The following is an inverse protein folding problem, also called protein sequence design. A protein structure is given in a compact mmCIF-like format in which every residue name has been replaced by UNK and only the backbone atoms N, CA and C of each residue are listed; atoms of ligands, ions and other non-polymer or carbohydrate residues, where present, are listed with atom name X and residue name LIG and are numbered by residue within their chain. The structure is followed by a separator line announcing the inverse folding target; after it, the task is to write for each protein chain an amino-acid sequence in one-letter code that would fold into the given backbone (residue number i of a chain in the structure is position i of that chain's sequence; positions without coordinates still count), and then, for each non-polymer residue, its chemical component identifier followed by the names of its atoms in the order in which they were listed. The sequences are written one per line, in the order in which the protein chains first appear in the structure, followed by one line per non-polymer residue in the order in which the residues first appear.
data_IF_325882851534
#
_entry.id   IF_325882851534
#
_cell.length_a   1.000
_cell.length_b   1.000
_cell.length_c   1.000
_cell.angle_alpha   90.00
_cell.angle_beta   90.00
_cell.angle_gamma   90.00
#
_symmetry.space_group_name_H-M   'P 1'
#
loop_
_entity.id
_entity.type
_entity.pdbx_description
1 polymer ?
#
# COMPACT_ATOMS: atom_id res chain seq x y z
N UNK A 1 -36.91 30.69 -2.55
CA UNK A 1 -37.03 30.10 -1.09
C UNK A 1 -36.93 28.36 -2.19
N UNK A 2 -36.29 27.35 -2.11
CA UNK A 2 -35.90 26.79 -1.27
C UNK A 2 -36.80 24.94 -1.08
N UNK A 3 -35.83 24.09 -1.60
CA UNK A 3 -36.66 22.39 -2.08
C UNK A 3 -36.78 21.92 -3.20
N UNK A 4 -36.56 21.32 -4.20
CA UNK A 4 -36.03 19.92 -3.82
C UNK A 4 -35.46 19.29 -5.02
N UNK A 5 -34.88 18.48 -5.41
CA UNK A 5 -34.16 17.35 -6.00
C UNK A 5 -33.12 17.86 -7.34
N UNK A 6 -32.29 16.93 -7.66
CA UNK A 6 -31.68 15.33 -6.96
C UNK A 6 -30.74 15.05 -8.31
N UNK A 7 -29.33 14.67 -7.88
CA UNK A 7 -28.54 13.68 -8.26
C UNK A 7 -28.11 14.02 -9.43
N UNK A 8 -26.76 13.47 -10.03
CA UNK A 8 -25.92 12.87 -10.94
C UNK A 8 -24.28 13.86 -11.70
N UNK A 9 -23.21 13.35 -10.87
CA UNK A 9 -22.70 12.56 -10.69
C UNK A 9 -21.58 12.17 -9.69
N UNK A 10 -21.53 11.31 -8.50
CA UNK A 10 -20.73 10.04 -8.74
C UNK A 10 -19.35 9.81 -8.45
N UNK A 11 -19.56 9.54 -7.07
CA UNK A 11 -18.15 9.79 -6.23
C UNK A 11 -16.82 8.54 -6.94
N UNK A 12 -15.96 9.38 -7.09
CA UNK A 12 -14.35 8.74 -7.76
C UNK A 12 -13.92 8.56 -6.05
N UNK A 13 -13.68 7.91 -5.43
CA UNK A 13 -12.90 7.46 -3.93
C UNK A 13 -11.35 7.96 -3.80
N UNK A 14 -11.69 9.13 -3.33
CA UNK A 14 -10.19 9.60 -3.32
C UNK A 14 -9.45 9.15 -1.95
N UNK A 15 -9.06 7.86 -1.46
CA UNK A 15 -8.82 7.47 -0.88
C UNK A 15 -7.31 7.64 0.05
N UNK A 16 -6.43 8.08 -1.10
CA UNK A 16 -4.75 8.15 -0.76
C UNK A 16 -4.30 9.16 -0.18
N UNK A 17 -5.21 9.47 1.00
CA UNK A 17 -4.60 10.65 1.74
C UNK A 17 -4.36 10.40 3.20
N UNK A 18 -3.08 11.05 3.40
CA UNK A 18 -2.45 11.20 5.13
C UNK A 18 -2.09 10.18 5.73
N UNK A 19 -1.32 9.93 5.88
CA UNK A 19 0.36 10.90 7.42
C UNK A 19 -0.12 10.64 8.81
N UNK A 20 1.22 9.84 8.97
CA UNK A 20 1.67 10.45 10.50
C UNK A 20 2.94 10.52 10.69
N UNK A 21 3.85 11.56 10.37
CA UNK A 21 5.49 11.61 10.64
C UNK A 21 4.99 11.49 12.10
N UNK A 22 6.40 10.60 12.29
CA UNK A 22 7.07 10.83 13.32
C UNK A 22 8.23 11.55 13.95
N UNK A 23 8.13 12.19 14.84
CA UNK A 23 8.58 14.09 15.45
C UNK A 23 9.97 14.43 14.80
N UNK A 24 9.70 15.68 14.98
CA UNK A 24 10.93 16.57 14.71
C UNK A 24 12.43 16.16 15.85
N UNK A 25 12.98 16.03 14.89
CA UNK A 25 14.56 16.76 15.00
C UNK A 25 15.51 17.72 14.48
N UNK A 26 15.14 18.93 14.17
CA UNK A 26 15.97 19.98 13.14
C UNK A 26 17.50 19.21 13.29
N UNK A 27 18.28 18.69 12.68
CA UNK A 27 19.53 18.30 12.38
C UNK A 27 20.11 18.98 11.83
N UNK A 28 21.86 20.07 12.18
CA UNK A 28 22.40 20.82 11.60
C UNK A 28 23.04 20.04 9.81
N UNK A 29 22.79 20.66 8.94
CA UNK A 29 23.46 20.27 7.53
C UNK A 29 24.80 20.25 7.72
N UNK A 30 24.99 19.06 7.40
CA UNK A 30 26.92 18.62 6.81
C UNK A 30 26.94 19.00 5.04
N UNK A 31 28.01 19.35 4.37
CA UNK A 31 28.75 19.39 3.38
C UNK A 31 28.23 18.61 2.07
N UNK A 32 27.62 17.44 3.06
CA UNK A 32 27.12 16.42 2.35
C UNK A 32 25.83 16.33 2.00
N UNK A 33 25.11 17.01 1.92
CA UNK A 33 23.72 17.21 1.99
C UNK A 33 23.33 17.00 0.03
N UNK A 34 23.61 15.54 0.41
CA UNK A 34 23.12 15.12 -1.34
C UNK A 34 21.71 15.52 -1.75
N UNK A 35 20.59 15.12 -0.90
CA UNK A 35 19.45 15.63 -0.72
C UNK A 35 18.89 16.80 -1.03
N UNK A 36 19.92 17.79 -0.51
CA UNK A 36 19.59 19.23 -1.36
C UNK A 36 20.12 19.97 -2.33
N UNK A 37 20.98 19.41 -2.55
CA UNK A 37 21.85 19.07 -4.04
C UNK A 37 21.14 18.60 -5.17
N UNK A 38 20.29 17.38 -5.06
CA UNK A 38 19.84 17.02 -5.93
C UNK A 38 18.55 17.54 -6.12
N UNK A 39 17.80 18.20 -5.03
CA UNK A 39 16.42 19.20 -5.09
C UNK A 39 16.35 20.59 -6.00
N UNK A 40 17.85 21.15 -5.04
CA UNK A 40 18.55 22.27 -6.47
C UNK A 40 18.57 21.90 -7.83
N UNK A 41 19.18 20.61 -8.26
CA UNK A 41 18.88 20.15 -9.73
C UNK A 41 17.53 20.62 -10.17
N UNK A 42 16.54 19.62 -9.89
CA UNK A 42 15.20 19.38 -9.54
C UNK A 42 14.49 21.25 -10.26
N UNK A 43 14.87 22.13 -8.52
CA UNK A 43 14.02 23.25 -8.78
C UNK A 43 14.67 24.04 -10.57
N UNK A 44 16.18 23.94 -10.79
CA UNK A 44 16.77 24.38 -11.88
C UNK A 44 16.10 23.07 -13.12
N UNK A 45 15.07 22.69 -13.30
CA UNK A 45 14.51 22.17 -14.16
C UNK A 45 12.97 22.26 -13.75
N UNK A 46 12.18 23.37 -12.79
CA UNK A 46 10.80 23.55 -12.74
C UNK A 46 10.58 23.10 -11.81
N UNK A 47 11.14 22.48 -11.11
CA UNK A 47 10.07 22.21 -9.58
C UNK A 47 9.73 23.06 -9.12
N UNK A 48 8.37 23.09 -8.22
CA UNK A 48 7.78 23.92 -7.26
C UNK A 48 6.85 23.51 -6.70
N UNK A 49 6.52 23.90 -5.29
CA UNK A 49 5.81 23.82 -4.47
C UNK A 49 6.50 22.38 -3.46
N UNK A 50 7.57 22.15 -3.37
CA UNK A 50 8.70 21.08 -2.86
C UNK A 50 9.62 21.63 -1.82
N UNK A 51 9.72 21.99 -0.78
CA UNK A 51 10.53 22.50 -0.22
C UNK A 51 11.79 21.71 0.61
N UNK A 52 11.13 20.42 0.80
CA UNK A 52 12.14 19.26 1.16
C UNK A 52 12.16 17.99 0.00
N UNK A 53 13.63 17.57 0.04
CA UNK A 53 13.96 16.16 -0.62
C UNK A 53 14.14 15.32 0.41
N UNK A 54 13.78 14.11 0.83
CA UNK A 54 14.27 12.60 1.39
C UNK A 54 14.56 11.67 0.44
N UNK A 55 15.83 11.19 0.43
CA UNK A 55 16.49 10.05 -0.57
C UNK A 55 15.89 8.61 0.40
N UNK A 56 16.16 7.39 -0.54
CA UNK A 56 14.94 6.35 -0.39
C UNK A 56 15.75 5.46 -0.66
N UNK A 57 15.99 4.09 -0.32
CA UNK A 57 16.36 2.87 -0.85
C UNK A 57 15.10 2.05 -0.60
N UNK A 58 13.61 2.63 -0.93
CA UNK A 58 12.94 1.70 -0.63
C UNK A 58 12.42 1.32 -2.45
N UNK A 59 12.86 0.18 -2.58
CA UNK A 59 12.62 -0.07 -4.45
C UNK A 59 11.44 -0.24 -4.68
N UNK A 60 10.16 -0.37 -3.80
CA UNK A 60 8.70 -0.79 -4.20
C UNK A 60 8.33 0.71 -4.80
N UNK A 61 8.90 1.87 -3.97
CA UNK A 61 8.54 3.01 -4.19
C UNK A 61 9.22 4.32 -4.49
N UNK A 62 9.56 4.14 -6.07
CA UNK A 62 10.53 5.23 -6.57
C UNK A 62 10.68 6.58 -6.63
N UNK A 63 9.24 7.23 -6.53
CA UNK A 63 8.94 8.38 -6.59
C UNK A 63 7.72 8.89 -5.87
N UNK A 64 7.82 9.71 -4.81
CA UNK A 64 6.36 9.64 -4.16
C UNK A 64 6.70 11.22 -3.67
N UNK A 65 5.37 12.04 -3.55
CA UNK A 65 5.36 13.35 -2.88
C UNK A 65 4.06 13.30 -2.31
N UNK A 66 4.18 14.37 -1.42
CA UNK A 66 2.62 14.98 -0.17
C UNK A 66 3.41 15.75 0.85
N UNK A 67 3.05 17.22 1.16
CA UNK A 67 2.63 17.80 1.97
C UNK A 67 4.25 18.74 1.85
N UNK A 68 4.38 18.66 0.47
CA UNK A 68 5.70 19.64 0.15
C UNK A 68 7.06 18.79 -0.02
N UNK A 69 6.92 17.41 1.13
CA UNK A 69 8.28 16.64 0.33
C UNK A 69 8.09 15.89 -0.37
N UNK A 70 9.30 15.76 -1.05
CA UNK A 70 9.68 14.82 -2.02
C UNK A 70 10.45 13.69 -2.01
N UNK A 71 10.27 12.32 -1.94
CA UNK A 71 10.62 11.21 -1.34
C UNK A 71 11.46 10.50 -2.79
N UNK A 72 12.66 10.26 -3.25
CA UNK A 72 12.97 9.14 -4.37
C UNK A 72 13.93 8.49 -4.33
N UNK A 73 13.97 7.67 -5.26
CA UNK A 73 15.13 6.74 -4.50
C UNK A 73 16.16 7.14 -4.68
N UNK A 74 17.27 6.79 -4.03
CA UNK A 74 18.52 7.64 -4.11
C UNK A 74 19.37 6.98 -5.34
N UNK A 75 19.03 5.62 -6.09
CA UNK A 75 19.61 5.83 -7.92
C UNK A 75 18.95 6.52 -8.88
N UNK A 76 17.91 7.51 -8.30
CA UNK A 76 17.74 8.80 -9.29
C UNK A 76 18.82 9.98 -8.85
N UNK A 77 19.77 10.11 -8.27
CA UNK A 77 20.77 11.02 -8.05
C UNK A 77 21.59 11.63 -9.42
N UNK A 78 21.60 10.14 -9.94
CA UNK A 78 22.68 10.46 -11.36
C UNK A 78 22.15 10.33 -12.33
N UNK A 79 20.35 9.72 -12.24
CA UNK A 79 19.68 9.51 -13.51
C UNK A 79 20.37 10.42 -14.51
N UNK A 80 19.83 10.36 -15.92
CA UNK A 80 19.90 10.81 -17.13
C UNK A 80 18.38 11.90 -16.82
N UNK A 81 18.95 13.50 -18.01
CA UNK A 81 18.25 14.37 -17.45
C UNK A 81 16.37 14.38 -18.08
N UNK A 82 16.65 13.38 -18.33
CA UNK A 82 14.95 13.11 -19.21
C UNK A 82 13.75 12.40 -17.77
N UNK A 83 14.92 11.34 -17.25
CA UNK A 83 14.23 10.89 -16.18
C UNK A 83 13.92 12.00 -15.38
N UNK A 84 14.95 12.65 -14.93
CA UNK A 84 14.71 14.25 -14.04
C UNK A 84 13.83 14.85 -14.01
N UNK A 85 13.79 15.38 -15.69
CA UNK A 85 12.43 16.02 -15.98
C UNK A 85 11.00 15.13 -15.76
N UNK A 86 10.77 13.72 -16.19
CA UNK A 86 10.25 12.96 -15.88
C UNK A 86 9.78 13.04 -14.52
N UNK A 87 10.40 13.23 -13.28
CA UNK A 87 10.31 13.29 -12.23
C UNK A 87 9.23 14.66 -11.73
N UNK A 88 10.06 15.93 -12.70
CA UNK A 88 9.30 17.33 -12.45
C UNK A 88 7.75 17.43 -12.95
N UNK A 89 7.50 16.32 -14.03
CA UNK A 89 6.68 16.01 -14.75
C UNK A 89 5.62 15.91 -13.76
N UNK A 90 5.97 14.38 -13.24
CA UNK A 90 5.41 13.43 -12.61
C UNK A 90 4.70 14.42 -11.52
N UNK A 91 5.33 15.48 -10.30
CA UNK A 91 5.00 16.23 -9.46
C UNK A 91 4.24 16.99 -10.00
N UNK A 92 4.12 17.85 -10.80
CA UNK A 92 3.91 19.07 -11.15
C UNK A 92 2.61 18.80 -12.45
N UNK A 93 2.44 18.00 -12.70
CA UNK A 93 1.14 17.16 -13.87
C UNK A 93 0.11 17.71 -13.61
N UNK A 94 -0.95 18.62 -14.08
CA UNK A 94 -2.18 18.80 -13.65
C UNK A 94 -3.28 17.73 -14.19
N UNK A 95 -2.58 16.96 -15.46
CA UNK A 95 -3.57 15.37 -15.70
C UNK A 95 -2.75 14.59 -15.15
N UNK A 96 -3.59 14.09 -14.79
CA UNK A 96 -3.12 12.16 -15.20
C UNK A 96 -3.02 11.08 -16.14
N UNK A 97 -2.59 11.85 -17.08
CA UNK A 97 -2.15 11.16 -18.41
C UNK A 97 -1.14 11.77 -18.16
N UNK A 98 -0.21 13.24 -18.32
CA UNK A 98 0.94 13.72 -17.42
C UNK A 98 1.26 12.82 -16.93
N UNK A 99 1.06 12.32 -15.96
CA UNK A 99 1.87 11.56 -14.55
C UNK A 99 1.65 10.53 -15.10
N UNK A 100 0.96 9.77 -15.57
CA UNK A 100 1.30 8.43 -16.23
C UNK A 100 2.32 8.27 -17.00
N UNK A 101 2.56 9.05 -17.88
CA UNK A 101 3.37 9.30 -18.86
C UNK A 101 4.81 9.34 -18.07
N UNK A 102 4.80 10.37 -16.96
CA UNK A 102 6.31 10.75 -16.69
C UNK A 102 6.04 9.52 -15.62
N UNK A 103 5.28 8.79 -15.15
CA UNK A 103 5.59 7.36 -14.04
C UNK A 103 6.19 6.50 -14.93
N UNK A 104 6.10 6.15 -16.45
CA UNK A 104 6.29 5.04 -17.46
C UNK A 104 8.05 5.70 -17.58
N UNK A 105 8.15 6.28 -17.47
CA UNK A 105 9.97 6.86 -17.70
C UNK A 105 10.58 6.53 -16.35
N UNK A 106 9.72 7.02 -15.22
CA UNK A 106 10.60 6.96 -13.78
C UNK A 106 11.03 5.58 -13.38
N UNK A 107 9.41 4.34 -13.81
CA UNK A 107 9.72 3.27 -13.44
C UNK A 107 10.69 1.94 -14.18
N UNK A 108 10.79 2.68 -15.79
CA UNK A 108 11.43 2.55 -16.56
C UNK A 108 12.83 2.28 -16.36
N UNK A 109 13.07 3.13 -15.91
CA UNK A 109 14.43 3.53 -15.88
C UNK A 109 15.07 2.24 -14.97
N UNK A 110 16.70 1.71 -15.42
CA UNK A 110 17.47 0.91 -14.74
C UNK A 110 17.78 1.59 -13.41
N UNK A 111 17.19 1.39 -12.24
CA UNK A 111 18.06 1.41 -11.47
C UNK A 111 19.55 0.36 -10.78
N UNK A 112 20.80 0.65 -10.93
CA UNK A 112 22.06 -0.13 -10.59
C UNK A 112 21.76 0.37 -8.55
N UNK A 113 21.52 -0.46 -7.80
CA UNK A 113 21.68 -0.20 -6.37
C UNK A 113 22.92 -0.94 -6.10
N UNK A 114 23.88 -0.65 -5.62
CA UNK A 114 25.12 -0.87 -5.01
C UNK A 114 24.68 -1.40 -3.58
N UNK A 115 23.65 -1.58 -3.41
CA UNK A 115 24.13 -2.07 -1.69
C UNK A 115 23.23 -3.33 -1.57
N UNK A 116 24.10 -4.60 -1.24
CA UNK A 116 23.84 -5.82 -1.27
C UNK A 116 22.78 -5.96 -0.53
N UNK A 117 21.55 -6.82 -1.02
CA UNK A 117 20.42 -7.69 -0.70
C UNK A 117 20.53 -7.59 0.60
N UNK A 118 20.42 -6.74 1.62
CA UNK A 118 19.71 -6.86 3.35
C UNK A 118 18.57 -7.97 3.37
N UNK A 119 18.99 -9.27 3.64
CA UNK A 119 17.77 -10.05 3.64
C UNK A 119 17.26 -9.54 5.05
N UNK A 120 15.99 -9.48 5.11
CA UNK A 120 15.51 -8.97 6.03
C UNK A 120 15.51 -9.95 7.26
N UNK A 121 16.14 -9.68 8.67
CA UNK A 121 16.71 -10.84 9.51
C UNK A 121 15.54 -11.16 10.28
N UNK A 122 14.86 -12.39 9.58
CA UNK A 122 13.35 -13.18 10.49
C UNK A 122 14.03 -13.07 11.89
N UNK A 123 13.27 -13.00 12.56
CA UNK A 123 13.45 -13.27 13.99
C UNK A 123 13.19 -14.69 14.69
N UNK A 124 13.82 -15.29 15.20
CA UNK A 124 13.26 -16.93 15.79
C UNK A 124 12.09 -17.22 15.29
N UNK A 125 10.79 -16.33 16.97
CA UNK A 125 10.08 -16.02 16.89
C UNK A 125 8.86 -16.30 15.64
N UNK A 126 9.40 -15.50 14.40
CA UNK A 126 8.86 -14.85 12.58
C UNK A 126 9.28 -16.43 11.73
N UNK A 127 9.95 -17.17 12.44
CA UNK A 127 9.97 -18.10 11.58
C UNK A 127 8.86 -18.99 11.16
N UNK A 128 8.71 -19.59 12.83
CA UNK A 128 7.77 -20.77 12.37
C UNK A 128 6.32 -19.93 11.80
N UNK A 129 5.71 -18.53 12.47
CA UNK A 129 4.74 -17.95 11.48
C UNK A 129 4.69 -18.14 9.93
N UNK A 130 6.07 -17.59 9.51
CA UNK A 130 6.43 -17.45 7.95
C UNK A 130 6.17 -19.03 7.49
N UNK A 131 6.77 -20.09 8.36
CA UNK A 131 6.34 -21.47 7.97
C UNK A 131 5.06 -21.68 7.86
N UNK A 132 4.37 -21.22 8.64
CA UNK A 132 2.56 -21.45 8.78
C UNK A 132 2.14 -20.74 7.55
N UNK A 133 2.55 -19.66 7.40
CA UNK A 133 2.13 -19.06 5.49
C UNK A 133 2.19 -19.37 5.25
N UNK A 134 3.87 -20.18 5.02
CA UNK A 134 4.11 -20.68 3.20
C UNK A 134 2.90 -21.90 3.57
N UNK A 135 2.53 -22.86 4.24
CA UNK A 135 2.10 -23.95 4.35
C UNK A 135 0.48 -23.29 3.77
N UNK A 136 -0.09 -22.26 4.33
CA UNK A 136 -1.22 -22.12 4.13
C UNK A 136 -1.38 -21.27 2.57
N UNK A 137 -0.49 -20.90 2.06
CA UNK A 137 -0.08 -20.41 0.78
C UNK A 137 0.11 -21.82 -0.15
N UNK A 138 0.97 -22.35 -0.49
CA UNK A 138 0.07 -23.89 -1.10
C UNK A 138 -0.60 -24.48 -0.93
N UNK A 139 -0.89 -24.80 0.62
CA UNK A 139 -2.60 -25.46 0.43
C UNK A 139 -3.64 -24.44 -0.12
N UNK A 140 -3.73 -22.89 -0.04
CA UNK A 140 -4.66 -22.72 -1.25
C UNK A 140 -4.37 -22.20 -2.52
N UNK A 141 -3.18 -22.22 -2.82
CA UNK A 141 -2.87 -22.22 -3.70
C UNK A 141 -3.45 -23.52 -4.51
N UNK A 142 -3.29 -24.77 -4.03
CA UNK A 142 -3.64 -25.52 -4.60
C UNK A 142 -5.59 -25.79 -4.96
N UNK A 143 -6.10 -25.22 -3.43
CA UNK A 143 -7.52 -25.20 -3.41
C UNK A 143 -8.02 -24.48 -4.24
N UNK A 144 -7.61 -23.23 -4.26
CA UNK A 144 -8.54 -21.82 -4.91
C UNK A 144 -7.73 -21.34 -6.16
N UNK A 145 -6.67 -21.75 -6.57
CA UNK A 145 -5.97 -21.44 -7.63
C UNK A 145 -5.33 -22.62 -8.80
N UNK A 146 -5.76 -23.50 -7.98
CA UNK A 146 -5.67 -24.69 -9.06
C UNK A 146 -3.83 -25.33 -9.27
N UNK A 147 -2.88 -24.99 -7.84
CA UNK A 147 -1.55 -24.78 -7.68
C UNK A 147 -0.59 -24.04 -9.21
N UNK A 148 -1.40 -23.28 -9.49
CA UNK A 148 -1.32 -22.34 -10.53
C UNK A 148 -0.36 -21.00 -10.28
N UNK A 149 -0.38 -20.40 -8.79
CA UNK A 149 0.55 -19.38 -8.35
C UNK A 149 2.04 -19.89 -8.10
N UNK A 150 2.86 -19.04 -8.43
CA UNK A 150 3.65 -19.44 -8.33
C UNK A 150 4.33 -19.24 -6.78
N UNK A 151 5.95 -19.96 -6.20
CA UNK A 151 5.97 -19.57 -4.97
C UNK A 151 6.55 -18.19 -4.49
N UNK A 152 6.39 -17.47 -3.65
CA UNK A 152 6.48 -16.11 -3.83
C UNK A 152 7.11 -16.10 -2.16
N UNK A 153 8.02 -15.00 -1.94
CA UNK A 153 8.72 -14.81 -0.46
C UNK A 153 7.40 -14.29 0.53
N UNK A 154 7.40 -15.09 1.98
CA UNK A 154 6.58 -14.99 2.42
C UNK A 154 7.28 -14.36 3.92
N UNK A 155 6.66 -13.60 4.51
CA UNK A 155 7.31 -12.61 5.63
C UNK A 155 6.54 -11.98 6.47
N UNK A 156 6.85 -12.10 7.73
CA UNK A 156 5.85 -11.36 8.69
C UNK A 156 6.48 -9.90 9.02
N UNK A 157 5.58 -8.91 9.19
CA UNK A 157 6.23 -7.60 9.29
C UNK A 157 6.38 -7.22 10.50
N UNK A 158 6.92 -6.66 11.57
CA UNK A 158 6.63 -5.68 12.70
C UNK A 158 6.61 -4.29 12.35
N UNK A 159 6.89 -3.86 11.75
CA UNK A 159 6.87 -2.22 10.92
C UNK A 159 5.46 -2.13 10.79
N UNK A 160 4.83 -3.07 9.54
CA UNK A 160 3.36 -2.78 9.41
C UNK A 160 2.40 -2.45 10.55
N UNK A 161 1.82 -1.18 10.35
CA UNK A 161 0.98 -0.83 11.58
C UNK A 161 -0.20 -0.27 10.90
N UNK A 162 -0.19 -0.10 9.56
CA UNK A 162 -1.62 0.57 8.89
C UNK A 162 -2.47 -0.56 7.65
N UNK A 163 -1.80 -1.50 7.67
CA UNK A 163 -2.26 -2.90 6.58
C UNK A 163 -2.26 -3.81 7.50
N UNK A 164 -2.67 -4.78 7.14
CA UNK A 164 -3.05 -6.02 7.44
C UNK A 164 -1.96 -6.94 6.79
N UNK A 165 -1.82 -6.76 5.29
CA UNK A 165 -0.96 -7.38 4.72
C UNK A 165 -0.72 -6.59 3.22
N UNK A 166 -0.12 -6.87 2.64
CA UNK A 166 0.28 -6.75 1.00
C UNK A 166 1.09 -7.40 0.44
N UNK A 167 0.68 -7.36 -0.68
CA UNK A 167 1.37 -8.08 -1.91
C UNK A 167 2.05 -7.09 -2.92
N UNK A 168 3.41 -8.04 -3.09
CA UNK A 168 4.63 -6.83 -4.29
C UNK A 168 4.89 -8.11 -4.86
N UNK A 169 5.04 -6.95 -6.17
CA UNK A 169 5.01 -7.79 -7.36
C UNK A 169 6.52 -8.13 -7.59
N UNK A 170 7.29 -8.76 -8.28
CA UNK A 170 8.74 -8.74 -8.83
C UNK A 170 9.05 -7.73 -9.28
N UNK A 171 10.12 -7.15 -9.36
CA UNK A 171 10.97 -5.88 -9.66
C UNK A 171 12.42 -5.86 -9.66
N UNK A 172 12.79 -5.09 -10.64
CA UNK A 172 14.45 -5.31 -10.54
C UNK A 172 15.20 -6.17 -9.82
N UNK A 173 15.28 -7.04 -10.01
CA UNK A 173 15.70 -8.35 -9.81
C UNK A 173 15.34 -9.18 -8.33
N UNK A 174 14.30 -8.53 -7.54
CA UNK A 174 13.64 -8.96 -6.30
C UNK A 174 12.54 -9.95 -6.86
N UNK A 175 12.37 -10.99 -5.98
CA UNK A 175 11.29 -11.98 -6.26
C UNK A 175 10.02 -11.40 -6.09
N UNK A 176 8.32 -11.67 -6.05
CA UNK A 176 7.57 -11.48 -5.25
C UNK A 176 7.55 -11.54 -3.74
N UNK A 177 6.70 -10.56 -3.13
CA UNK A 177 6.85 -10.84 -1.45
C UNK A 177 5.41 -10.84 -1.40
N UNK A 178 4.65 -11.80 -0.31
CA UNK A 178 3.68 -11.75 0.46
C UNK A 178 4.05 -11.37 1.74
N UNK A 179 3.79 -9.46 2.60
CA UNK A 179 4.01 -9.89 4.25
C UNK A 179 2.85 -9.06 4.80
N UNK A 180 2.51 -10.26 5.72
CA UNK A 180 1.71 -9.97 6.63
C UNK A 180 2.15 -9.20 8.15
N UNK A 181 1.45 -8.50 9.00
CA UNK A 181 1.79 -7.18 9.92
C UNK A 181 1.71 -8.48 11.22
N UNK A 182 3.07 -8.52 11.70
CA UNK A 182 2.57 -9.24 13.25
C UNK A 182 1.96 -8.67 14.14
N UNK A 183 1.34 -7.45 13.69
CA UNK A 183 0.13 -7.04 14.99
C UNK A 183 -1.12 -7.80 14.80
N UNK A 184 -1.39 -7.61 13.48
CA UNK A 184 -2.69 -8.33 12.84
C UNK A 184 -2.50 -9.93 13.52
N UNK A 185 -1.61 -10.52 12.79
CA UNK A 185 -1.82 -11.99 13.30
C UNK A 185 -2.05 -12.63 14.91
N UNK A 186 -1.13 -11.39 15.85
CA UNK A 186 -1.12 -11.37 17.54
C UNK A 186 -2.80 -11.08 17.72
N UNK A 187 -3.28 -10.29 17.28
CA UNK A 187 -4.65 -9.14 17.78
C UNK A 187 -5.78 -9.95 17.44
N UNK A 188 -5.60 -10.11 15.97
CA UNK A 188 -7.17 -11.07 15.56
C UNK A 188 -6.73 -12.14 15.64
N UNK A 189 -6.08 -13.09 15.68
CA UNK A 189 -6.08 -14.12 15.58
C UNK A 189 -5.65 -14.89 13.78
N UNK A 190 -4.54 -16.27 14.32
CA UNK A 190 -4.80 -16.66 12.71
C UNK A 190 -5.48 -16.86 12.07
N UNK A 191 -7.02 -17.42 11.96
CA UNK A 191 -8.08 -17.53 11.29
C UNK A 191 -8.04 -15.69 10.16
N UNK A 192 -8.02 -14.61 10.80
CA UNK A 192 -8.37 -13.54 10.14
C UNK A 192 -6.91 -13.27 9.31
N UNK A 193 -5.77 -13.78 10.18
CA UNK A 193 -4.51 -14.04 9.27
C UNK A 193 -4.67 -14.48 7.58
N UNK A 194 -5.06 -15.57 8.26
CA UNK A 194 -5.71 -16.84 6.49
C UNK A 194 -6.00 -15.59 5.52
N UNK A 195 -7.41 -15.11 5.89
CA UNK A 195 -8.11 -14.21 5.54
C UNK A 195 -7.66 -13.38 4.76
N UNK A 196 -6.56 -12.79 5.30
CA UNK A 196 -5.70 -11.88 4.89
C UNK A 196 -4.81 -12.12 3.96
N UNK A 197 -4.26 -13.16 4.06
CA UNK A 197 -3.07 -14.06 3.50
C UNK A 197 -3.77 -14.46 2.02
N UNK A 198 -5.39 -14.88 2.07
CA UNK A 198 -5.78 -15.15 0.56
C UNK A 198 -6.46 -14.56 -0.40
N UNK A 199 -6.46 -12.99 0.77
CA UNK A 199 -6.49 -11.64 -0.15
C UNK A 199 -5.38 -11.08 -0.84
N UNK A 200 -4.29 -11.19 -0.32
CA UNK A 200 -3.10 -11.08 -1.26
C UNK A 200 -2.68 -11.75 -2.08
N UNK A 201 -2.91 -13.78 -2.06
CA UNK A 201 -3.23 -14.13 -2.59
C UNK A 201 -3.93 -13.80 -4.43
N UNK A 202 -4.78 -13.23 -4.24
CA UNK A 202 -5.99 -12.58 -5.40
C UNK A 202 -5.14 -12.04 -5.97
N UNK A 203 -4.48 -10.80 -5.49
CA UNK A 203 -3.17 -9.30 -6.20
C UNK A 203 -2.29 -10.37 -6.71
N UNK A 204 -1.69 -11.37 -6.30
CA UNK A 204 -0.48 -12.20 -6.94
C UNK A 204 -1.34 -12.76 -7.88
N UNK A 205 -2.44 -13.69 -8.16
CA UNK A 205 -3.37 -14.20 -9.11
C UNK A 205 -3.33 -12.79 -9.98
N UNK A 206 -3.42 -11.48 -9.95
CA UNK A 206 -3.76 -10.63 -10.88
C UNK A 206 -2.63 -9.68 -11.36
N UNK A 207 -1.07 -10.17 -10.60
CA UNK A 207 -0.10 -10.12 -11.28
C UNK A 207 0.64 -11.36 -12.03
N UNK A 208 0.18 -12.34 -11.88
CA UNK A 208 0.67 -13.24 -12.75
C UNK A 208 -0.17 -13.61 -13.95
N UNK A 209 -1.46 -13.46 -14.20
CA UNK A 209 -2.50 -13.19 -14.69
C UNK A 209 -2.63 -12.17 -16.09
N UNK A 210 -1.58 -11.31 -15.26
CA UNK A 210 -1.34 -9.52 -16.50
C UNK A 210 -2.48 -8.94 -16.45
N UNK A 211 -3.17 -8.56 -14.83
CA UNK A 211 -4.28 -8.36 -14.68
C UNK A 211 -3.44 -6.74 -14.37
N UNK A 212 -4.47 -6.01 -13.96
CA UNK A 212 -4.41 -4.80 -13.14
C UNK A 212 -4.36 -5.00 -11.41
N UNK A 213 -3.01 -4.82 -10.61
CA UNK A 213 -3.34 -5.37 -9.65
C UNK A 213 -4.37 -3.96 -9.01
N UNK A 214 -5.57 -4.23 -8.40
CA UNK A 214 -6.50 -3.27 -7.84
C UNK A 214 -7.25 -4.35 -7.75
N UNK A 215 -8.58 -3.07 -6.49
CA UNK A 215 -9.75 -4.10 -6.40
C UNK A 215 -10.88 -3.64 -7.28
N UNK A 216 -10.63 -3.80 -8.78
CA UNK A 216 -11.54 -3.78 -9.42
C UNK A 216 -12.79 -5.07 -9.85
N UNK A 217 -13.12 -4.74 -11.07
CA UNK A 217 -14.22 -6.24 -11.18
C UNK A 217 -13.63 -7.49 -11.16
N UNK A 218 -12.66 -7.90 -11.92
CA UNK A 218 -11.61 -8.75 -11.91
C UNK A 218 -11.48 -9.28 -10.35
N UNK A 219 -10.63 -8.24 -9.67
CA UNK A 219 -10.74 -8.98 -8.26
C UNK A 219 -11.41 -9.30 -7.15
N UNK A 220 -12.95 -8.08 -7.39
CA UNK A 220 -14.17 -8.82 -6.96
C UNK A 220 -14.69 -9.81 -7.40
N UNK A 221 -14.55 -10.64 -8.53
CA UNK A 221 -15.20 -11.92 -8.91
C UNK A 221 -14.19 -13.05 -8.85
N UNK A 222 -13.04 -13.04 -8.38
CA UNK A 222 -11.72 -13.72 -7.91
C UNK A 222 -12.20 -13.44 -6.49
N UNK A 223 -11.90 -12.76 -5.25
CA UNK A 223 -12.22 -12.36 -4.47
C UNK A 223 -13.67 -13.27 -3.48
N UNK A 224 -14.39 -13.09 -4.62
CA UNK A 224 -15.46 -13.89 -4.23
C UNK A 224 -15.66 -15.73 -4.23
N UNK A 225 -15.53 -15.85 -5.47
CA UNK A 225 -14.89 -17.39 -6.07
C UNK A 225 -14.17 -17.63 -4.34
N UNK A 226 -12.86 -17.39 -4.38
CA UNK A 226 -12.10 -17.95 -3.21
C UNK A 226 -13.07 -17.04 -1.52
N UNK A 227 -13.84 -16.79 -1.71
CA UNK A 227 -14.13 -16.28 -0.43
C UNK A 227 -13.68 -15.55 -0.03
N UNK A 228 -13.05 -14.68 -0.08
CA UNK A 228 -12.27 -13.68 0.44
C UNK A 228 -13.14 -12.02 0.36
N UNK A 229 -13.70 -11.10 1.32
CA UNK A 229 -14.24 -10.09 1.09
C UNK A 229 -13.45 -9.11 0.43
N UNK A 230 -13.78 -8.48 -0.72
CA UNK A 230 -13.16 -7.07 -1.32
C UNK A 230 -12.42 -6.04 -0.61
N UNK A 231 -12.86 -5.96 0.41
CA UNK A 231 -11.88 -4.71 1.04
C UNK A 231 -11.29 -5.66 2.49
N UNK A 232 -10.18 -4.98 2.91
CA UNK A 232 -9.82 -5.61 4.39
C UNK A 232 -9.28 -5.32 4.81
N UNK A 233 -11.27 -4.90 5.22
CA UNK A 233 -11.95 -4.35 6.32
C UNK A 233 -13.45 -5.04 6.67
N UNK A 234 -13.15 -6.25 7.69
CA UNK A 234 -14.56 -6.59 8.30
C UNK A 234 -14.08 -6.20 9.76
N UNK A 235 -14.89 -4.78 10.24
CA UNK A 235 -15.03 -5.02 11.59
C UNK A 235 -15.84 -6.59 11.98
N UNK A 236 -14.95 -6.64 13.25
CA UNK A 236 -15.55 -7.62 13.84
C UNK A 236 -17.04 -7.22 14.51
N UNK A 237 -18.03 -7.89 13.73
CA UNK A 237 -19.14 -7.94 14.62
C UNK A 237 -19.36 -8.82 15.75
N UNK A 238 -18.90 -8.21 17.23
CA UNK A 238 -19.28 -8.14 18.44
C UNK A 238 -20.32 -8.28 19.30
N UNK A 239 -21.42 -8.69 18.65
CA UNK A 239 -22.36 -8.85 19.53
C UNK A 239 -23.80 -10.08 18.80
N UNK A 240 -23.53 -11.38 19.39
CA UNK A 240 -24.58 -12.17 18.66
C UNK A 240 -23.88 -13.30 20.43
N UNK A 241 -24.22 -12.43 21.22
CA UNK A 241 -24.14 -13.88 22.64
C UNK A 241 -24.94 -12.70 23.99
N UNK A 242 -25.68 -12.22 24.32
CA UNK A 242 -26.62 -12.52 25.55
C UNK A 242 -28.34 -12.62 25.41
N UNK A 243 -28.78 -13.12 25.34
CA UNK A 243 -29.98 -12.99 26.13
C UNK A 243 -30.41 -12.30 27.38
N UNK A 244 -31.55 -11.73 27.65
CA UNK A 244 -32.23 -11.60 28.76
C UNK A 244 -31.66 -10.53 30.30
N UNK A 245 -32.62 -9.57 30.86
CA UNK A 245 -33.85 -9.65 31.24
C UNK A 245 -34.44 -7.98 31.27
N UNK A 246 -34.91 -7.61 31.19
CA UNK A 246 -35.42 -6.59 31.97
C UNK A 246 -35.53 -4.94 32.24
N UNK A 247 -36.52 -3.83 32.24
CA UNK A 247 -36.12 -2.61 32.65
C UNK A 247 -36.52 -1.43 31.52
N UNK A 248 -38.48 -1.41 31.86
CA UNK A 248 -39.10 -0.42 31.76
C UNK A 248 -39.01 0.91 31.81
N UNK A 249 -38.93 1.76 31.01
CA UNK A 249 -39.77 3.29 30.88
C UNK A 249 -39.26 4.04 29.77
N UNK A 250 -39.80 4.88 29.21
CA UNK A 250 -41.05 5.18 28.94
C UNK A 250 -41.14 6.56 29.37
N UNK A 251 -41.42 7.53 27.71
CA UNK A 251 -42.22 8.12 26.96
C UNK A 251 -42.10 8.61 25.68
N UNK A 252 -43.03 8.74 24.96
CA UNK A 252 -43.11 9.58 23.76
C UNK A 252 -44.02 10.38 23.83
N UNK A 253 -43.43 11.78 22.80
CA UNK A 253 -44.18 12.73 22.72
C UNK A 253 -44.25 13.05 21.08
N UNK A 254 -45.54 12.39 20.42
CA UNK A 254 -46.44 13.29 19.16
C UNK A 254 -47.52 13.79 20.00
N UNK A 255 -48.48 14.47 19.17
CA UNK A 255 -48.62 15.88 18.62
C UNK A 255 -49.71 16.47 19.63
N UNK A 256 -49.97 18.09 18.44
CA UNK A 256 -51.16 18.47 18.62
C UNK A 256 -51.12 19.98 20.01
N UNK A 257 -51.84 20.84 19.01
CA UNK A 257 -52.37 21.82 20.00
C UNK A 257 -51.41 22.79 20.60
#
# INVERSE_FOLDING_TARGET
MLRTLRRLFGAADSGQLAFELDRLVPSPLPADDVAGRFLARLHGLGLARIDRCRLTRNRHVMVSFSGGTLRVHEGYVDAPLDVLRAIVIFVQGRTRAERRAAQRIIVTHPIVSTTMLRRPRTRPEERSLVAELVRCHQLYNAKHFHGRLKAVSLRVSRRMRSRLGHYTCAAHGEPAEIALSWRHIRRDGWEEARHTLLHEMVHQWQDESGHAIDHGPKFRAKASEVGVAPFARRTLDRTSQRSTNEGRIGRSAAREG
#
